data_IF_077682250131
#
_entry.id   IF_077682250131
#
_cell.length_a   1.000
_cell.length_b   1.000
_cell.length_c   1.000
_cell.angle_alpha   90.00
_cell.angle_beta   90.00
_cell.angle_gamma   90.00
#
_symmetry.space_group_name_H-M   'P 1'
#
loop_
_entity.id
_entity.type
_entity.pdbx_description
1 polymer ?
#
# COMPACT_ATOMS: atom_id res chain seq x y z
N UNK A 1 5.79 -0.01 9.52
CA UNK A 1 5.43 -0.38 8.35
C UNK A 1 5.82 -1.87 7.69
N UNK A 2 5.61 -3.00 7.94
CA UNK A 2 6.27 -3.90 7.38
C UNK A 2 5.59 -3.79 6.09
N UNK A 3 6.69 -4.60 4.84
CA UNK A 3 6.91 -4.83 3.52
C UNK A 3 5.88 -5.68 3.40
N UNK A 4 4.66 -5.21 2.17
CA UNK A 4 3.71 -6.39 2.05
C UNK A 4 4.74 -7.15 0.45
N UNK A 5 5.19 -6.15 -0.45
CA UNK A 5 6.05 -6.96 -1.75
C UNK A 5 6.90 -5.52 -2.05
N UNK A 6 8.18 -6.90 -3.01
CA UNK A 6 9.17 -6.02 -3.40
C UNK A 6 9.21 -6.40 -4.95
N UNK A 7 9.30 -5.82 -5.44
CA UNK A 7 9.15 -5.96 -7.15
C UNK A 7 10.51 -4.45 -7.56
N UNK A 8 11.50 -5.90 -7.66
CA UNK A 8 12.74 -4.30 -8.17
C UNK A 8 13.31 -3.18 -7.19
N UNK A 9 13.18 -1.71 -7.23
CA UNK A 9 13.29 -0.88 -6.53
C UNK A 9 11.85 -0.44 -5.76
N UNK A 10 11.06 -1.25 -6.69
CA UNK A 10 9.67 -0.93 -5.66
C UNK A 10 9.46 -1.25 -4.36
N UNK A 11 8.79 -0.61 -3.45
CA UNK A 11 8.62 -1.68 -1.64
C UNK A 11 6.94 -1.22 -1.79
N UNK A 12 6.33 -1.91 -1.56
CA UNK A 12 4.99 -1.50 -0.97
C UNK A 12 4.90 -2.14 0.25
N UNK A 13 3.67 -1.22 0.87
CA UNK A 13 3.07 -1.17 2.47
C UNK A 13 2.29 -0.21 2.75
N UNK A 14 1.83 -0.90 3.97
CA UNK A 14 0.73 0.16 4.60
C UNK A 14 1.12 0.77 5.92
N UNK A 15 0.52 1.91 5.75
CA UNK A 15 -0.08 2.71 6.93
C UNK A 15 -0.38 2.35 8.43
N UNK A 16 -0.14 1.96 9.29
CA UNK A 16 -1.04 1.42 10.34
C UNK A 16 -1.97 2.49 11.22
N UNK A 17 -1.63 3.89 10.81
CA UNK A 17 -2.44 4.92 11.37
C UNK A 17 -2.67 5.87 10.45
N UNK A 18 -3.98 5.59 9.56
CA UNK A 18 -4.15 6.49 8.15
C UNK A 18 -5.63 7.18 8.15
N UNK A 19 -6.37 7.27 9.42
CA UNK A 19 -7.70 7.47 9.73
C UNK A 19 -8.45 6.89 8.98
N UNK A 20 -9.32 7.55 8.45
CA UNK A 20 -10.82 6.97 7.65
C UNK A 20 -10.71 7.12 6.11
N UNK A 21 -9.11 6.92 6.21
CA UNK A 21 -8.90 6.73 4.47
C UNK A 21 -8.86 5.19 3.73
N UNK A 22 -9.53 5.25 2.81
CA UNK A 22 -9.80 3.98 1.43
C UNK A 22 -9.22 3.12 1.67
N UNK A 23 -8.80 1.61 2.18
CA UNK A 23 -8.23 1.18 1.82
C UNK A 23 -6.98 1.87 0.57
N UNK A 24 -5.66 1.61 0.53
CA UNK A 24 -5.41 2.10 -0.14
C UNK A 24 -3.67 1.83 0.41
N UNK A 25 -2.41 1.27 -0.66
CA UNK A 25 -0.94 1.12 -0.76
C UNK A 25 0.08 2.19 -1.12
N UNK A 26 1.11 1.84 -0.35
CA UNK A 26 1.99 3.16 -0.76
C UNK A 26 2.96 1.97 -1.39
N UNK A 27 3.97 2.75 -2.45
CA UNK A 27 5.04 2.03 -3.54
C UNK A 27 6.03 3.54 -3.07
N UNK A 28 7.13 3.00 -2.28
CA UNK A 28 8.35 3.66 -2.51
C UNK A 28 9.28 3.67 -3.75
N UNK A 29 9.74 4.74 -4.08
CA UNK A 29 10.77 4.30 -4.85
C UNK A 29 11.59 5.31 -5.10
N UNK A 30 13.28 4.84 -4.76
CA UNK A 30 14.03 6.31 -4.27
C UNK A 30 13.72 7.61 -3.00
N UNK A 31 13.43 8.77 -3.70
CA UNK A 31 13.02 10.05 -3.24
C UNK A 31 11.22 10.24 -3.23
N UNK A 32 10.25 8.99 -3.81
CA UNK A 32 9.38 8.78 -4.20
C UNK A 32 8.00 8.10 -3.44
N UNK A 33 6.90 8.64 -3.00
CA UNK A 33 6.14 7.71 -2.03
C UNK A 33 4.79 7.95 -2.76
N UNK A 34 4.09 7.64 -3.62
CA UNK A 34 3.05 7.46 -4.14
C UNK A 34 2.37 7.05 -3.43
N UNK A 35 0.81 7.28 -3.44
CA UNK A 35 -0.18 6.49 -2.57
C UNK A 35 -1.56 5.88 -3.89
N UNK A 36 -1.67 4.22 -3.90
CA UNK A 36 -2.69 4.18 -5.01
C UNK A 36 -3.70 3.21 -3.71
N UNK A 37 -5.12 3.96 -4.26
CA UNK A 37 -6.23 3.04 -3.95
C UNK A 37 -6.95 2.07 -4.30
N UNK A 38 -7.23 0.98 -3.49
CA UNK A 38 -7.32 -0.61 -3.78
C UNK A 38 -8.66 -0.77 -4.25
N UNK A 39 -9.17 0.39 -4.22
CA UNK A 39 -10.81 0.22 -3.94
C UNK A 39 -11.24 0.65 -6.07
N UNK A 40 -12.25 -0.49 -6.26
CA UNK A 40 -12.54 -1.66 -5.43
C UNK A 40 -12.08 -2.72 -5.82
N UNK A 41 -11.61 -3.79 -4.92
CA UNK A 41 -11.08 -4.67 -4.82
C UNK A 41 -11.53 -5.48 -4.05
N UNK A 42 -12.54 -7.00 -4.33
CA UNK A 42 -13.38 -7.75 -4.02
C UNK A 42 -12.82 -9.12 -4.32
N UNK A 43 -13.12 -10.26 -3.33
CA UNK A 43 -13.77 -10.66 -2.56
C UNK A 43 -12.99 -11.52 -1.54
N UNK A 44 -12.80 -11.50 -0.31
CA UNK A 44 -11.74 -12.01 1.11
C UNK A 44 -12.63 -12.90 1.35
N UNK A 45 -11.87 -14.20 2.08
CA UNK A 45 -12.06 -15.37 3.09
C UNK A 45 -11.31 -15.50 3.86
N UNK A 46 -11.45 -15.66 4.93
CA UNK A 46 -11.55 -16.68 6.24
C UNK A 46 -12.21 -16.39 7.51
#
# INVERSE_FOLDING_TARGET
MPTVMRIGPYRFFFYSNENDEPKHVYVRAEDNEPKFWLEPLQLAWN
#
